data_IF_264305547739
#
_entry.id   IF_264305547739
#
_cell.length_a   1.000
_cell.length_b   1.000
_cell.length_c   1.000
_cell.angle_alpha   90.00
_cell.angle_beta   90.00
_cell.angle_gamma   90.00
#
_symmetry.space_group_name_H-M   'P 1'
#
loop_
_entity.id
_entity.type
_entity.pdbx_description
1 polymer ?
#
# COMPACT_ATOMS: atom_id res chain seq x y z
N UNK A 1 -43.00 -12.25 12.86
CA UNK A 1 -42.05 -11.92 13.68
C UNK A 1 -40.81 -11.74 12.62
N UNK A 2 -40.51 -11.62 11.58
CA UNK A 2 -39.74 -11.34 10.63
C UNK A 2 -40.96 -10.43 9.57
N UNK A 3 -42.17 -10.25 9.56
CA UNK A 3 -43.20 -10.09 8.74
C UNK A 3 -43.79 -9.10 9.66
N UNK A 4 -43.79 -8.51 10.62
CA UNK A 4 -44.31 -7.37 11.36
C UNK A 4 -43.64 -6.12 11.12
N UNK A 5 -42.27 -6.31 10.89
CA UNK A 5 -41.12 -5.28 11.05
C UNK A 5 -40.98 -4.74 9.43
N UNK A 6 -41.26 -4.91 8.16
CA UNK A 6 -41.46 -4.56 6.93
C UNK A 6 -42.97 -3.93 6.50
N UNK A 7 -43.78 -3.93 7.19
CA UNK A 7 -44.67 -3.09 7.30
C UNK A 7 -44.89 -1.93 8.31
N UNK A 8 -43.65 -1.56 9.40
CA UNK A 8 -43.77 -0.90 10.07
C UNK A 8 -42.73 0.76 9.39
N UNK A 9 -41.92 0.32 8.52
CA UNK A 9 -40.85 0.69 7.26
C UNK A 9 -41.70 1.43 6.48
N UNK A 10 -42.92 0.79 5.83
CA UNK A 10 -43.36 1.91 4.44
C UNK A 10 -44.45 2.90 5.28
N UNK A 11 -44.68 3.01 6.69
CA UNK A 11 -45.72 3.99 7.45
C UNK A 11 -45.05 4.91 7.54
N UNK A 12 -43.26 5.18 7.87
CA UNK A 12 -42.68 6.87 8.01
C UNK A 12 -42.31 7.49 6.32
N UNK A 13 -42.54 6.56 5.37
CA UNK A 13 -41.96 6.70 4.13
C UNK A 13 -43.29 7.67 3.89
N UNK A 14 -44.75 7.46 4.29
CA UNK A 14 -45.56 8.58 3.40
C UNK A 14 -46.25 9.76 4.47
N UNK A 15 -45.54 10.25 5.65
CA UNK A 15 -45.67 11.40 6.44
C UNK A 15 -45.27 12.13 6.20
N UNK A 16 -44.47 12.36 5.02
CA UNK A 16 -43.48 13.71 5.25
C UNK A 16 -44.31 14.59 4.33
N UNK A 17 -45.47 14.13 3.38
CA UNK A 17 -46.09 14.89 2.48
C UNK A 17 -47.03 15.53 3.21
N UNK A 18 -47.03 16.31 4.27
CA UNK A 18 -48.02 17.63 4.46
C UNK A 18 -48.20 18.60 5.80
N UNK A 19 -48.13 20.05 5.13
CA UNK A 19 -48.03 20.88 6.01
C UNK A 19 -48.20 21.85 5.04
N UNK A 20 -49.45 22.66 4.85
CA UNK A 20 -49.97 23.90 4.39
C UNK A 20 -49.79 24.83 4.96
N UNK A 21 -49.34 26.38 4.11
CA UNK A 21 -49.74 27.64 4.33
C UNK A 21 -49.41 28.12 3.23
N UNK A 22 -51.02 28.92 2.40
CA UNK A 22 -50.62 30.44 1.55
C UNK A 22 -50.16 31.21 1.89
N UNK A 23 -49.62 32.50 1.48
CA UNK A 23 -50.34 33.20 0.59
C UNK A 23 -49.28 33.32 -0.63
N UNK A 24 -49.14 34.13 -2.11
CA UNK A 24 -50.01 35.15 -2.73
C UNK A 24 -49.48 36.08 -3.66
N UNK A 25 -48.49 35.90 -4.88
CA UNK A 25 -48.15 36.85 -5.64
C UNK A 25 -48.29 36.05 -7.06
N UNK A 26 -48.96 36.49 -7.82
CA UNK A 26 -48.83 36.05 -9.60
C UNK A 26 -47.89 37.17 -10.35
N UNK A 27 -46.97 36.45 -10.83
CA UNK A 27 -46.74 36.90 -12.41
C UNK A 27 -46.09 35.66 -12.82
N UNK A 28 -46.38 35.50 -14.49
CA UNK A 28 -46.24 34.47 -15.72
C UNK A 28 -45.16 35.70 -16.03
N UNK A 29 -44.01 34.73 -15.86
CA UNK A 29 -42.55 35.07 -17.22
C UNK A 29 -41.82 34.40 -17.00
N UNK A 30 -41.30 33.32 -17.99
CA UNK A 30 -39.74 32.93 -17.65
C UNK A 30 -39.64 31.23 -17.41
N UNK A 31 -40.26 30.50 -18.09
CA UNK A 31 -39.85 28.69 -17.86
C UNK A 31 -39.50 28.82 -18.61
N UNK A 32 -38.47 29.35 -19.80
CA UNK A 32 -37.53 28.27 -20.60
C UNK A 32 -36.05 29.21 -20.65
N UNK A 33 -35.18 29.70 -19.63
CA UNK A 33 -34.40 29.65 -19.72
C UNK A 33 -33.53 29.25 -18.67
N UNK A 34 -34.34 28.78 -17.27
CA UNK A 34 -33.25 28.71 -16.05
C UNK A 34 -33.21 26.88 -15.97
N UNK A 35 -34.04 26.41 -17.13
CA UNK A 35 -33.73 24.62 -17.54
C UNK A 35 -33.03 24.45 -18.38
N UNK A 36 -32.53 25.16 -19.29
CA UNK A 36 -31.78 24.87 -20.54
C UNK A 36 -30.42 24.69 -19.69
N UNK A 37 -29.79 25.69 -18.57
CA UNK A 37 -28.60 26.27 -17.64
C UNK A 37 -28.56 25.01 -17.09
N UNK A 38 -29.47 24.32 -16.68
CA UNK A 38 -29.29 23.47 -15.12
C UNK A 38 -29.13 22.29 -15.96
N UNK A 39 -29.40 22.12 -17.39
CA UNK A 39 -29.16 20.45 -18.38
C UNK A 39 -27.42 20.83 -18.74
N UNK A 40 -27.40 21.99 -19.13
CA UNK A 40 -26.18 21.83 -19.28
C UNK A 40 -25.29 21.51 -18.18
N UNK A 41 -25.61 22.31 -17.20
CA UNK A 41 -24.83 22.22 -16.41
C UNK A 41 -24.66 20.59 -15.65
N UNK A 42 -25.54 20.02 -15.46
CA UNK A 42 -25.62 18.49 -15.77
C UNK A 42 -24.75 17.45 -16.30
N UNK A 43 -25.11 17.98 -17.78
CA UNK A 43 -24.00 17.17 -18.67
C UNK A 43 -22.63 17.52 -18.09
N UNK A 44 -22.74 18.39 -17.88
CA UNK A 44 -21.17 19.05 -17.67
C UNK A 44 -19.90 18.20 -16.48
N UNK A 45 -21.38 18.24 -15.73
CA UNK A 45 -20.99 17.66 -14.54
C UNK A 45 -21.10 15.74 -14.35
N UNK A 46 -21.55 15.52 -15.10
CA UNK A 46 -22.02 13.97 -15.73
C UNK A 46 -20.64 13.93 -16.54
N UNK A 47 -20.00 14.42 -17.29
CA UNK A 47 -19.06 14.73 -18.12
C UNK A 47 -17.63 14.79 -17.22
N UNK A 48 -17.66 15.52 -16.35
CA UNK A 48 -16.69 15.31 -15.47
C UNK A 48 -16.10 13.86 -14.57
N UNK A 49 -17.36 13.73 -14.12
CA UNK A 49 -17.96 12.48 -13.38
C UNK A 49 -17.02 11.06 -14.24
N UNK A 50 -17.49 11.25 -15.59
CA UNK A 50 -17.46 10.12 -16.49
C UNK A 50 -15.64 10.38 -16.74
N UNK A 51 -15.65 11.37 -16.98
CA UNK A 51 -13.69 11.77 -17.07
C UNK A 51 -13.00 11.06 -16.04
N UNK A 52 -13.81 11.21 -14.97
CA UNK A 52 -12.71 11.35 -13.57
C UNK A 52 -12.74 9.70 -12.82
N UNK A 53 -13.77 8.90 -13.64
CA UNK A 53 -14.12 7.34 -13.40
C UNK A 53 -13.10 6.99 -14.44
N UNK A 54 -12.91 7.08 -15.86
CA UNK A 54 -11.98 6.92 -17.26
C UNK A 54 -10.95 6.64 -16.51
N UNK A 55 -9.99 7.74 -16.19
CA UNK A 55 -9.44 7.74 -15.18
C UNK A 55 -8.41 7.05 -14.27
N UNK A 56 -9.48 6.67 -13.71
CA UNK A 56 -9.54 6.32 -12.12
C UNK A 56 -9.29 4.71 -12.42
N UNK A 57 -9.89 4.15 -13.72
CA UNK A 57 -10.19 2.49 -14.47
C UNK A 57 -8.80 2.25 -15.22
N UNK A 58 -8.26 3.09 -15.99
CA UNK A 58 -7.15 3.38 -16.30
C UNK A 58 -5.98 3.04 -15.72
N UNK A 59 -5.83 3.91 -14.52
CA UNK A 59 -4.75 4.05 -13.70
C UNK A 59 -5.05 2.55 -12.61
N UNK A 60 -6.36 1.73 -12.64
CA UNK A 60 -6.42 0.66 -11.75
C UNK A 60 -5.57 -0.41 -12.38
N UNK A 61 -6.01 -0.81 -14.03
CA UNK A 61 -5.73 -1.78 -14.76
C UNK A 61 -4.30 -1.37 -14.98
N UNK A 62 -3.78 -0.47 -15.55
CA UNK A 62 -2.11 0.24 -15.43
C UNK A 62 -1.63 -0.67 -14.32
N UNK A 63 -2.12 -0.38 -12.77
CA UNK A 63 -1.29 -0.13 -11.68
C UNK A 63 -1.81 -2.51 -11.51
N UNK A 64 -2.80 -2.53 -11.91
CA UNK A 64 -2.75 -4.16 -11.74
C UNK A 64 -1.30 -5.02 -12.18
N UNK A 65 -1.30 -4.50 -13.37
CA UNK A 65 -0.01 -5.10 -14.13
C UNK A 65 0.86 -4.90 -13.64
N UNK A 66 1.54 -3.40 -13.38
CA UNK A 66 2.65 -2.77 -12.91
C UNK A 66 3.23 -3.61 -11.14
N UNK A 67 2.00 -4.12 -10.37
CA UNK A 67 2.10 -4.53 -9.02
C UNK A 67 2.08 -5.94 -9.54
N UNK A 68 1.56 -6.89 -10.51
CA UNK A 68 2.04 -7.67 -10.83
C UNK A 68 3.30 -8.55 -11.23
N UNK A 69 3.95 -7.41 -12.13
CA UNK A 69 5.18 -7.42 -12.73
C UNK A 69 6.01 -7.13 -11.10
N UNK A 70 6.36 -6.37 -10.38
CA UNK A 70 6.91 -5.86 -9.69
C UNK A 70 7.20 -6.89 -8.96
N UNK A 71 6.19 -8.07 -8.58
CA UNK A 71 6.61 -9.12 -7.70
C UNK A 71 7.55 -10.24 -8.18
N UNK A 72 7.59 -10.38 -9.53
CA UNK A 72 9.11 -11.08 -10.37
C UNK A 72 10.09 -10.59 -10.01
N UNK A 73 10.44 -9.25 -8.94
CA UNK A 73 12.12 -9.33 -8.11
C UNK A 73 12.01 -9.54 -7.16
N UNK A 74 11.26 -10.55 -6.41
CA UNK A 74 10.84 -11.35 -4.86
C UNK A 74 11.75 -12.08 -5.46
N UNK A 75 10.90 -12.84 -6.74
CA UNK A 75 11.62 -14.33 -7.17
C UNK A 75 12.72 -14.32 -7.39
N UNK A 76 13.63 -13.24 -8.64
CA UNK A 76 14.93 -12.82 -8.57
C UNK A 76 15.67 -12.64 -7.96
N UNK A 77 15.53 -11.44 -6.46
CA UNK A 77 16.41 -11.77 -5.79
C UNK A 77 16.42 -12.69 -5.32
N UNK A 78 15.32 -13.87 -4.57
CA UNK A 78 15.39 -15.48 -4.13
C UNK A 78 16.76 -15.72 -4.99
N UNK A 79 16.30 -16.04 -6.51
CA UNK A 79 17.09 -16.93 -7.22
C UNK A 79 19.08 -16.20 -6.96
N UNK A 80 18.55 -15.30 -7.36
CA UNK A 80 20.09 -14.35 -7.11
C UNK A 80 21.14 -14.52 -5.49
N UNK A 81 20.06 -14.51 -4.35
CA UNK A 81 20.35 -15.11 -3.12
C UNK A 81 21.16 -15.86 -2.81
N UNK A 82 20.19 -17.03 -3.48
CA UNK A 82 20.59 -18.70 -3.18
C UNK A 82 21.94 -19.28 -4.46
N UNK A 83 22.48 -18.45 -5.22
CA UNK A 83 23.48 -18.53 -6.38
C UNK A 83 24.76 -17.82 -5.50
N UNK A 84 24.42 -16.79 -4.80
CA UNK A 84 25.49 -15.44 -4.37
C UNK A 84 26.07 -16.55 -3.10
N UNK A 85 24.93 -17.17 -2.26
CA UNK A 85 25.40 -18.17 -0.90
C UNK A 85 26.27 -19.30 -1.70
N UNK A 86 25.99 -20.02 -2.17
CA UNK A 86 26.43 -21.40 -2.73
C UNK A 86 28.05 -21.06 -3.32
N UNK A 87 28.12 -19.82 -3.84
CA UNK A 87 29.28 -19.50 -4.30
C UNK A 87 30.08 -18.79 -3.30
N UNK A 88 29.61 -18.26 -2.35
CA UNK A 88 30.65 -18.00 -1.09
C UNK A 88 30.92 -19.21 -0.33
N UNK A 89 30.04 -20.18 -0.01
CA UNK A 89 30.50 -21.31 0.31
C UNK A 89 31.50 -22.38 -0.94
N UNK A 90 31.46 -22.17 -1.79
CA UNK A 90 32.32 -23.10 -2.80
C UNK A 90 33.68 -22.46 -2.49
N UNK A 91 33.74 -20.82 -2.85
CA UNK A 91 34.69 -20.18 -2.21
C UNK A 91 35.74 -19.66 -1.12
N UNK A 92 34.92 -20.22 -0.11
CA UNK A 92 35.91 -20.09 0.95
C UNK A 92 36.05 -21.16 1.63
N UNK A 93 34.82 -22.40 1.35
CA UNK A 93 34.45 -23.71 2.42
C UNK A 93 35.57 -24.87 1.92
N UNK A 94 34.91 -24.56 0.09
CA UNK A 94 35.76 -25.79 -0.75
C UNK A 94 37.13 -25.40 -1.33
N UNK A 95 37.59 -24.11 -1.47
CA UNK A 95 38.77 -23.73 -2.22
C UNK A 95 40.01 -23.49 -1.01
N UNK A 96 39.81 -22.80 0.27
CA UNK A 96 40.16 -22.60 0.86
C UNK A 96 40.28 -23.88 2.31
N UNK A 97 39.14 -23.95 2.83
CA UNK A 97 38.99 -25.10 3.28
C UNK A 97 39.80 -26.77 3.32
N UNK A 98 39.13 -27.15 1.89
CA UNK A 98 39.17 -28.52 1.63
C UNK A 98 40.54 -28.85 0.39
N UNK A 99 40.82 -28.06 -0.63
CA UNK A 99 41.75 -28.28 -1.67
C UNK A 99 43.27 -27.59 -1.70
N UNK A 100 43.11 -27.02 -0.10
CA UNK A 100 44.93 -26.66 0.00
C UNK A 100 45.74 -27.64 0.13
N UNK A 101 45.08 -29.02 0.38
CA UNK A 101 46.12 -30.34 0.11
C UNK A 101 47.19 -30.00 1.78
N UNK A 102 46.37 -30.27 2.59
CA UNK A 102 47.82 -29.98 4.03
C UNK A 102 47.40 -31.70 4.94
N UNK A 103 48.40 -31.77 5.26
CA UNK A 103 48.49 -33.20 6.59
C UNK A 103 46.65 -32.99 7.04
N UNK A 104 46.23 -33.96 7.22
CA UNK A 104 44.98 -34.80 8.10
C UNK A 104 44.93 -33.27 9.37
N UNK A 105 45.82 -33.52 10.41
CA UNK A 105 45.89 -32.70 11.43
C UNK A 105 45.56 -31.59 10.96
N UNK A 106 46.78 -30.20 10.26
CA UNK A 106 46.82 -28.90 9.67
C UNK A 106 46.01 -28.72 9.21
N UNK A 107 44.78 -29.74 8.24
CA UNK A 107 43.59 -29.38 7.57
C UNK A 107 41.78 -28.74 8.83
N UNK A 108 42.21 -30.26 9.49
CA UNK A 108 41.01 -29.75 10.76
C UNK A 108 41.31 -28.46 10.98
N UNK A 109 42.22 -27.75 11.59
CA UNK A 109 42.52 -26.42 12.17
C UNK A 109 42.03 -25.67 11.11
N UNK A 110 42.90 -25.38 9.86
CA UNK A 110 42.22 -24.80 8.91
C UNK A 110 40.80 -24.71 8.41
N UNK A 111 40.23 -26.00 8.48
CA UNK A 111 38.84 -26.11 7.95
C UNK A 111 38.09 -25.47 9.34
N UNK A 112 38.13 -25.33 10.45
CA UNK A 112 37.58 -24.40 11.87
C UNK A 112 37.84 -23.13 10.87
N UNK A 113 39.17 -22.45 11.53
CA UNK A 113 39.06 -21.36 10.73
C UNK A 113 38.51 -20.89 9.30
N UNK A 114 38.10 -21.47 8.53
CA UNK A 114 37.41 -21.53 7.05
C UNK A 114 36.08 -21.08 7.37
N UNK A 115 35.56 -21.95 8.17
CA UNK A 115 34.32 -22.76 8.74
C UNK A 115 34.13 -20.97 9.55
N UNK A 116 34.62 -20.55 10.38
CA UNK A 116 33.98 -18.99 11.30
C UNK A 116 34.38 -17.88 10.30
N UNK A 117 35.23 -18.13 9.54
CA UNK A 117 35.26 -16.45 8.45
C UNK A 117 33.78 -16.61 7.41
N UNK A 118 33.54 -18.19 7.23
CA UNK A 118 32.73 -18.15 6.00
C UNK A 118 31.26 -17.86 6.69
N UNK A 119 31.29 -17.97 7.90
CA UNK A 119 30.13 -17.91 8.61
C UNK A 119 29.51 -16.74 8.81
N UNK A 120 30.79 -15.46 9.48
CA UNK A 120 30.76 -14.59 9.69
C UNK A 120 30.38 -13.37 8.51
N UNK A 121 31.23 -13.57 7.32
CA UNK A 121 31.59 -13.29 5.91
C UNK A 121 29.47 -13.63 5.36
N UNK A 122 29.19 -14.94 5.84
CA UNK A 122 27.54 -15.19 4.91
C UNK A 122 26.86 -14.30 5.79
N UNK A 123 27.00 -13.92 7.24
CA UNK A 123 26.05 -13.19 8.21
C UNK A 123 26.06 -12.16 7.64
N UNK A 124 27.33 -11.29 7.43
CA UNK A 124 26.90 -9.77 7.36
C UNK A 124 26.71 -9.29 6.25
N UNK A 125 27.29 -10.23 5.16
CA UNK A 125 26.95 -10.07 3.39
C UNK A 125 25.73 -10.59 2.90
N UNK A 126 24.95 -11.35 3.54
CA UNK A 126 24.57 -12.47 2.52
C UNK A 126 23.24 -11.89 3.61
N UNK A 127 23.17 -11.83 4.99
CA UNK A 127 21.90 -11.68 6.09
C UNK A 127 21.55 -10.48 6.14
N UNK A 128 22.66 -9.68 6.27
CA UNK A 128 22.31 -7.99 6.83
C UNK A 128 22.00 -7.58 5.33
N UNK A 129 22.60 -7.48 4.51
CA UNK A 129 22.94 -6.56 3.88
C UNK A 129 21.51 -7.02 2.62
N UNK A 130 21.34 -7.92 2.35
CA UNK A 130 20.60 -8.28 1.15
C UNK A 130 19.39 -8.35 1.61
N UNK A 131 18.75 -8.60 3.19
CA UNK A 131 17.80 -8.83 3.70
C UNK A 131 17.10 -7.26 3.85
N UNK A 132 18.10 -6.35 3.81
CA UNK A 132 17.75 -4.81 3.99
C UNK A 132 17.40 -3.97 2.69
N UNK A 133 18.32 -4.83 1.40
CA UNK A 133 17.77 -4.22 0.29
C UNK A 133 16.56 -4.79 0.18
N UNK A 134 15.98 -6.54 0.24
CA UNK A 134 14.99 -6.50 -0.14
C UNK A 134 13.71 -6.45 0.63
N UNK A 135 13.78 -5.45 2.48
CA UNK A 135 13.02 -4.89 2.76
C UNK A 135 12.51 -3.78 2.54
N UNK A 136 13.74 -3.12 2.08
CA UNK A 136 13.28 -1.25 1.56
C UNK A 136 12.32 -1.81 -0.22
N UNK A 137 13.02 -3.02 -0.94
CA UNK A 137 11.91 -3.39 -1.89
C UNK A 137 10.49 -3.59 -1.71
N UNK A 138 10.39 -4.35 -0.28
CA UNK A 138 9.24 -5.04 0.40
C UNK A 138 8.15 -4.03 0.57
N UNK A 139 8.91 -2.62 1.40
CA UNK A 139 8.49 -1.04 2.05
C UNK A 139 7.69 -0.60 0.48
N UNK A 140 8.32 -0.16 -0.44
CA UNK A 140 8.17 0.58 -1.43
C UNK A 140 6.99 0.29 -2.40
N UNK A 141 6.93 -1.59 -2.29
CA UNK A 141 5.91 -2.34 -2.94
C UNK A 141 4.15 -2.01 -2.06
N UNK A 142 4.54 -2.04 -0.91
CA UNK A 142 3.77 -1.85 0.21
C UNK A 142 2.89 0.09 0.24
N UNK A 143 4.35 0.69 0.30
CA UNK A 143 3.84 2.17 0.31
C UNK A 143 2.68 2.18 -1.28
N UNK A 144 3.57 2.29 -2.36
CA UNK A 144 3.16 2.61 -3.70
C UNK A 144 2.18 1.69 -4.44
N UNK A 145 2.44 0.52 -3.98
CA UNK A 145 1.47 -0.59 -5.08
C UNK A 145 -0.19 -1.16 -3.96
N UNK A 146 0.03 -0.93 -2.60
CA UNK A 146 -0.56 -1.03 -1.52
C UNK A 146 -1.68 0.14 -0.97
N UNK A 147 -0.86 1.40 -0.65
CA UNK A 147 -1.86 2.18 -0.11
C UNK A 147 -2.55 3.04 -1.56
N UNK A 148 -1.96 2.84 -2.78
CA UNK A 148 -2.23 3.68 -3.62
C UNK A 148 -3.80 2.48 -4.04
N UNK A 149 -4.35 1.61 -3.33
CA UNK A 149 -5.75 0.88 -3.76
C UNK A 149 -6.68 1.22 -2.35
N UNK A 150 -6.29 1.84 -1.84
CA UNK A 150 -7.66 1.84 -0.34
C UNK A 150 -7.43 2.85 0.58
N UNK A 151 -5.72 3.73 0.37
CA UNK A 151 -5.39 4.86 1.39
C UNK A 151 -5.70 6.16 0.73
N UNK A 152 -7.14 6.78 0.77
CA UNK A 152 -6.87 8.09 0.20
C UNK A 152 -6.25 9.41 0.99
N UNK A 153 -5.40 9.28 2.22
CA UNK A 153 -4.84 9.75 2.40
C UNK A 153 -5.36 11.15 3.41
N UNK A 154 -6.67 11.24 3.46
CA UNK A 154 -7.37 12.41 4.34
C UNK A 154 -7.53 12.15 5.78
N UNK A 155 -6.57 12.06 7.07
CA UNK A 155 -6.33 12.10 8.01
C UNK A 155 -5.79 13.16 8.65
N UNK A 156 -6.20 13.26 9.45
CA UNK A 156 -5.74 14.34 10.50
C UNK A 156 -5.05 13.54 11.80
N UNK A 157 -3.78 13.91 11.92
CA UNK A 157 -3.01 12.83 12.71
C UNK A 157 -3.49 13.23 14.68
N UNK A 158 -4.02 12.21 15.14
CA UNK A 158 -4.48 12.28 15.83
C UNK A 158 -3.15 12.86 17.60
N UNK A 159 -3.24 13.68 18.09
CA UNK A 159 -2.55 14.52 18.72
C UNK A 159 -3.26 14.49 19.84
N UNK A 160 -3.08 13.66 21.26
CA UNK A 160 -3.71 13.46 22.44
C UNK A 160 -3.54 14.59 23.12
N UNK A 161 -3.77 14.92 24.38
CA UNK A 161 -3.62 16.11 25.52
C UNK A 161 -2.62 15.42 26.31
N UNK A 162 -1.00 15.35 26.22
CA UNK A 162 -0.22 15.00 27.45
C UNK A 162 0.67 15.68 27.82
N UNK A 163 0.35 15.74 29.25
CA UNK A 163 1.07 16.85 29.96
C UNK A 163 2.68 16.31 30.00
N UNK A 164 3.28 15.33 29.50
CA UNK A 164 4.65 15.04 29.37
C UNK A 164 5.15 16.08 28.03
N UNK A 165 4.34 16.18 26.97
CA UNK A 165 4.94 16.60 25.97
C UNK A 165 4.56 18.65 26.31
N UNK A 166 4.08 18.76 27.04
CA UNK A 166 3.73 20.10 27.88
C UNK A 166 5.12 20.84 28.58
N UNK A 167 5.11 19.58 29.46
CA UNK A 167 7.05 19.64 30.17
C UNK A 167 7.64 20.11 29.34
N UNK A 168 7.96 19.19 28.54
CA UNK A 168 9.27 19.16 27.44
C UNK A 168 9.36 20.60 26.50
N UNK A 169 8.08 20.88 26.27
CA UNK A 169 7.88 22.19 25.02
C UNK A 169 8.11 23.67 26.46
N UNK A 170 7.76 23.29 27.44
CA UNK A 170 8.33 24.85 28.01
C UNK A 170 9.44 24.76 29.00
N UNK A 171 10.22 23.45 29.15
CA UNK A 171 11.87 23.20 29.35
C UNK A 171 12.81 23.94 28.26
N UNK A 172 12.35 23.76 26.42
CA UNK A 172 13.06 24.33 25.75
C UNK A 172 12.55 25.67 25.77
#
# INVERSE_FOLDING_TARGET
AEEEADEAARLEMTAVGSSPNAEGEVAAEGEGAAAEEEEDEAEAELGEVVVHQVIHTIEFVLGAISNTASYLRLWALSLAHSQLAELFKDMILTDIGIKMGLSNWAQGIVLWLAFSLWAIISVVVLMVMENLSSFLHALRLQWVEFQNKFFYGDGQKYEPFNFQKINEAVEE
#
